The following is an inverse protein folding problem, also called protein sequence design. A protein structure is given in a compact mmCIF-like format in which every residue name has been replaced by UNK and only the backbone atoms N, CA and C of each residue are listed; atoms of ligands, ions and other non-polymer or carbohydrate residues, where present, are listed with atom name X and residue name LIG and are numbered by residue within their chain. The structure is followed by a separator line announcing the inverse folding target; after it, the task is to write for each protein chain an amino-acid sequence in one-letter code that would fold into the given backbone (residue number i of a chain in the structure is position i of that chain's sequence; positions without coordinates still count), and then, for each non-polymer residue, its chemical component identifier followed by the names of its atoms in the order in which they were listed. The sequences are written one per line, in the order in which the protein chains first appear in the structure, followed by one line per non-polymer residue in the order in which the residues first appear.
data_IF_784461850095
#
_entry.id   IF_784461850095
#
_cell.length_a   1.000
_cell.length_b   1.000
_cell.length_c   1.000
_cell.angle_alpha   90.00
_cell.angle_beta   90.00
_cell.angle_gamma   90.00
#
_symmetry.space_group_name_H-M   'P 1'
#
loop_
_entity.id
_entity.type
_entity.pdbx_description
1 polymer ?
#
# COMPACT_ATOMS: atom_id res chain seq x y z
N UNK A 1 -2.41 3.64 47.59
CA UNK A 1 -0.75 3.84 46.85
C UNK A 1 -0.23 2.24 46.86
N UNK A 2 -0.16 1.65 45.93
CA UNK A 2 1.01 0.36 46.07
C UNK A 2 0.53 -0.16 44.48
N UNK A 3 1.52 -0.19 43.67
CA UNK A 3 1.81 -0.73 42.81
C UNK A 3 1.19 -2.27 42.33
N UNK A 4 0.43 -2.37 41.42
CA UNK A 4 0.34 -4.11 40.71
C UNK A 4 0.87 -4.17 39.45
N UNK A 5 2.31 -4.98 39.27
CA UNK A 5 3.15 -5.87 38.83
C UNK A 5 2.29 -6.21 37.37
N UNK A 6 3.34 -6.24 36.65
CA UNK A 6 3.65 -6.80 35.36
C UNK A 6 3.06 -8.47 35.50
N UNK A 7 1.68 -9.10 34.57
CA UNK A 7 2.38 -10.47 34.28
C UNK A 7 1.85 -10.01 32.59
N UNK A 8 3.53 -10.19 32.07
CA UNK A 8 3.57 -10.85 30.56
C UNK A 8 3.42 -12.07 30.12
N UNK A 9 2.47 -12.83 29.67
CA UNK A 9 2.66 -13.88 29.72
C UNK A 9 2.94 -14.59 27.99
N UNK A 10 3.77 -15.37 27.98
CA UNK A 10 4.57 -16.18 26.81
C UNK A 10 3.49 -16.81 26.62
N UNK A 11 3.26 -16.96 24.96
CA UNK A 11 2.94 -18.02 23.95
C UNK A 11 3.91 -18.03 22.98
N UNK A 12 4.62 -18.64 22.73
CA UNK A 12 5.24 -19.47 21.52
C UNK A 12 4.90 -21.06 21.58
N UNK A 13 4.97 -21.34 20.19
CA UNK A 13 4.15 -22.59 20.16
C UNK A 13 3.48 -23.23 19.70
N UNK A 14 2.49 -22.99 18.94
CA UNK A 14 1.69 -24.26 18.51
C UNK A 14 2.11 -24.81 16.35
N UNK A 15 3.01 -24.59 15.52
CA UNK A 15 3.11 -25.32 14.32
C UNK A 15 2.30 -26.72 14.02
N UNK A 16 0.53 -26.28 13.82
CA UNK A 16 0.49 -27.33 13.05
C UNK A 16 -0.27 -27.07 11.40
N UNK A 17 -0.13 -27.67 11.17
CA UNK A 17 -0.82 -27.58 9.22
C UNK A 17 -2.70 -27.58 9.62
N UNK A 18 -2.74 -26.27 9.08
CA UNK A 18 -3.93 -26.11 8.93
C UNK A 18 -4.24 -25.58 7.11
N UNK A 19 -5.67 -26.19 6.44
CA UNK A 19 -5.58 -25.85 5.60
C UNK A 19 -5.91 -24.49 5.38
N UNK A 20 -5.08 -23.56 3.95
CA UNK A 20 -5.24 -22.11 3.90
C UNK A 20 -6.61 -22.18 3.70
N UNK A 21 -6.97 -20.88 4.99
CA UNK A 21 -8.21 -20.40 5.06
C UNK A 21 -8.19 -19.30 4.22
N UNK A 22 -8.99 -18.95 3.15
CA UNK A 22 -9.03 -17.62 2.50
C UNK A 22 -9.88 -16.76 3.81
N UNK A 23 -9.19 -15.60 4.51
CA UNK A 23 -9.50 -14.51 5.51
C UNK A 23 -10.90 -13.87 4.67
N UNK A 24 -12.06 -13.74 5.35
CA UNK A 24 -13.27 -13.32 5.35
C UNK A 24 -13.01 -11.80 4.07
N UNK A 25 -12.11 -11.02 4.31
CA UNK A 25 -12.01 -10.15 2.85
C UNK A 25 -11.67 -10.47 1.60
N UNK A 26 -11.45 -11.38 1.58
CA UNK A 26 -10.61 -12.46 -0.11
C UNK A 26 -8.96 -11.92 -0.09
N UNK A 27 -8.35 -11.81 0.85
CA UNK A 27 -6.55 -11.39 0.50
C UNK A 27 -5.95 -12.25 0.29
N UNK A 28 -5.71 -13.13 -0.38
CA UNK A 28 -4.62 -14.33 -0.89
C UNK A 28 -3.23 -14.11 -1.15
N UNK A 29 -2.73 -14.39 0.44
CA UNK A 29 -1.28 -14.64 0.05
C UNK A 29 -0.54 -15.61 -0.25
N UNK A 30 0.53 -15.31 -1.30
CA UNK A 30 1.20 -16.35 -2.37
C UNK A 30 0.96 -16.56 -3.52
N UNK A 31 0.24 -15.50 -4.64
CA UNK A 31 0.33 -15.33 -5.90
C UNK A 31 1.36 -15.12 -6.24
N UNK A 32 1.81 -15.68 -7.48
CA UNK A 32 2.69 -15.26 -8.21
C UNK A 32 2.57 -14.12 -8.93
N UNK A 33 3.61 -12.97 -9.50
CA UNK A 33 2.39 -11.85 -10.18
C UNK A 33 1.84 -11.96 -10.96
N UNK A 34 1.75 -13.32 -12.45
CA UNK A 34 0.65 -13.68 -12.80
C UNK A 34 -0.59 -13.64 -12.48
N UNK A 35 -0.70 -14.55 -11.01
CA UNK A 35 -1.53 -15.44 -10.82
C UNK A 35 -2.56 -14.77 -10.19
N UNK A 36 -1.98 -12.91 -9.31
CA UNK A 36 -2.19 -11.89 -8.81
C UNK A 36 -2.95 -11.19 -10.11
N UNK A 37 -2.22 -11.22 -11.38
CA UNK A 37 -2.79 -10.34 -12.48
C UNK A 37 -4.21 -10.91 -12.61
N UNK A 38 -4.24 -12.46 -12.69
CA UNK A 38 -5.32 -13.79 -12.99
C UNK A 38 -6.61 -13.25 -11.86
N UNK A 39 -5.67 -13.36 -10.74
CA UNK A 39 -7.03 -13.92 -9.84
C UNK A 39 -7.88 -11.95 -9.66
N UNK A 40 -7.24 -11.00 -9.63
CA UNK A 40 -7.44 -9.39 -9.71
C UNK A 40 -8.72 -9.71 -10.93
N UNK A 41 -8.20 -10.29 -11.90
CA UNK A 41 -8.91 -10.24 -13.27
C UNK A 41 -10.28 -11.47 -12.94
N UNK A 42 -10.29 -12.18 -12.37
CA UNK A 42 -11.40 -13.37 -11.97
C UNK A 42 -12.25 -12.22 -10.81
N UNK A 43 -11.77 -11.56 -9.93
CA UNK A 43 -12.72 -11.06 -9.08
C UNK A 43 -13.29 -9.49 -10.03
N UNK A 44 -12.96 -9.05 -10.97
CA UNK A 44 -13.14 -8.01 -10.97
C UNK A 44 -13.48 -7.75 -13.19
N UNK A 45 -13.17 -9.04 -13.34
CA UNK A 45 -13.62 -9.03 -15.00
C UNK A 45 -12.14 -9.21 -15.16
N UNK A 46 -11.92 -9.81 -16.55
CA UNK A 46 -10.72 -9.47 -17.70
C UNK A 46 -11.08 -7.84 -17.96
N UNK A 47 -10.61 -7.27 -17.72
CA UNK A 47 -10.40 -5.86 -18.09
C UNK A 47 -9.38 -5.13 -18.91
N UNK A 48 -9.36 -5.06 -20.20
CA UNK A 48 -8.61 -4.89 -21.48
C UNK A 48 -8.15 -3.78 -21.20
N UNK A 49 -8.71 -2.63 -20.41
CA UNK A 49 -8.81 -1.36 -20.08
C UNK A 49 -7.20 -1.25 -19.09
N UNK A 50 -7.15 -2.04 -18.32
CA UNK A 50 -5.85 -1.70 -17.45
C UNK A 50 -4.59 -1.48 -18.21
N UNK A 51 -4.47 -1.20 -19.66
CA UNK A 51 -3.75 -0.28 -20.36
C UNK A 51 -4.68 0.52 -20.99
N UNK A 52 -5.81 0.90 -20.75
CA UNK A 52 -6.49 2.44 -21.77
C UNK A 52 -5.07 2.87 -21.39
N UNK A 53 -4.55 3.56 -22.89
CA UNK A 53 -4.00 5.00 -23.25
C UNK A 53 -4.30 6.06 -22.73
N UNK A 54 -3.89 6.36 -22.11
CA UNK A 54 -5.01 7.69 -21.07
C UNK A 54 -5.07 8.38 -22.00
N UNK A 55 -4.45 8.73 -23.48
CA UNK A 55 -5.03 9.16 -24.60
C UNK A 55 -5.74 8.73 -25.29
N UNK A 56 -6.50 7.40 -25.44
CA UNK A 56 -7.89 6.62 -26.14
C UNK A 56 -8.88 7.23 -25.08
N UNK A 57 -9.06 8.09 -23.87
CA UNK A 57 -10.48 7.84 -22.92
C UNK A 57 -10.55 9.37 -24.06
N UNK A 58 -12.02 9.38 -24.55
CA UNK A 58 -12.52 10.18 -25.03
C UNK A 58 -12.82 11.22 -24.20
N UNK A 59 -13.59 12.18 -24.33
CA UNK A 59 -14.02 13.26 -23.06
C UNK A 59 -13.12 13.48 -21.89
N UNK A 60 -11.80 13.88 -21.89
CA UNK A 60 -11.51 13.93 -20.60
C UNK A 60 -11.46 14.95 -20.44
N UNK A 61 -11.44 15.65 -18.69
CA UNK A 61 -11.14 16.66 -18.26
C UNK A 61 -9.95 16.67 -17.27
N UNK A 62 -8.99 17.67 -16.64
CA UNK A 62 -7.88 17.71 -16.38
C UNK A 62 -8.27 18.81 -14.86
N UNK A 63 -7.91 18.47 -13.79
CA UNK A 63 -7.86 19.17 -12.86
C UNK A 63 -5.84 19.64 -12.38
N UNK A 64 -5.61 20.70 -12.01
CA UNK A 64 -4.20 20.50 -11.80
C UNK A 64 -4.41 21.13 -10.17
N UNK A 65 -3.43 20.12 -9.76
CA UNK A 65 -3.88 20.35 -7.77
C UNK A 65 -1.88 20.08 -7.72
N UNK A 66 -1.69 21.54 -7.19
CA UNK A 66 -0.35 21.32 -6.95
C UNK A 66 0.73 21.55 -8.34
N UNK A 67 1.39 20.45 -8.68
CA UNK A 67 1.79 19.84 -9.57
C UNK A 67 1.81 19.14 -10.60
N UNK A 68 0.54 18.46 -9.98
CA UNK A 68 0.22 17.35 -10.62
C UNK A 68 -1.33 17.66 -11.24
N UNK A 69 -1.54 17.04 -12.60
CA UNK A 69 -2.47 16.87 -13.51
C UNK A 69 -3.36 15.61 -12.96
N UNK A 70 -4.77 15.90 -12.54
CA UNK A 70 -5.52 14.24 -12.21
C UNK A 70 -6.25 14.64 -13.57
N UNK A 71 -6.56 13.71 -14.76
CA UNK A 71 -7.49 13.30 -15.39
C UNK A 71 -8.71 12.53 -15.02
N UNK A 72 -9.76 12.98 -15.31
CA UNK A 72 -11.24 12.25 -15.15
C UNK A 72 -11.96 12.00 -16.65
N UNK A 73 -12.45 11.55 -16.73
CA UNK A 73 -13.53 11.20 -17.76
C UNK A 73 -15.04 11.29 -17.40
N UNK A 74 -15.09 12.45 -18.74
CA UNK A 74 -16.63 13.06 -18.81
C UNK A 74 -17.27 12.15 -19.33
N UNK A 75 -17.62 11.07 -19.72
CA UNK A 75 -17.97 9.96 -20.34
C UNK A 75 -18.96 8.92 -19.35
N UNK A 76 -19.86 9.13 -20.21
CA UNK A 76 -20.95 7.61 -19.44
C UNK A 76 -21.84 7.76 -18.06
N UNK A 77 -22.48 7.07 -17.77
CA UNK A 77 -23.20 7.22 -16.62
C UNK A 77 -22.34 7.25 -15.41
N UNK A 78 -21.31 6.98 -15.03
CA UNK A 78 -20.41 7.55 -13.94
C UNK A 78 -20.05 9.04 -13.93
N UNK A 79 -19.65 9.80 -14.95
CA UNK A 79 -19.76 11.06 -15.03
C UNK A 79 -21.12 11.96 -14.41
N UNK A 80 -22.36 11.09 -15.30
CA UNK A 80 -23.48 11.93 -15.46
C UNK A 80 -23.93 12.17 -13.45
N UNK A 81 -23.35 10.87 -13.02
CA UNK A 81 -24.25 10.77 -11.94
C UNK A 81 -23.26 11.19 -10.74
N UNK A 82 -21.74 11.59 -11.15
CA UNK A 82 -20.98 12.86 -10.59
C UNK A 82 -21.73 14.09 -10.64
N UNK A 83 -21.70 13.95 -11.72
CA UNK A 83 -22.28 15.60 -12.27
C UNK A 83 -23.21 16.09 -11.03
N UNK A 84 -24.73 15.08 -11.66
CA UNK A 84 -25.93 15.64 -10.41
C UNK A 84 -26.04 15.60 -8.74
N UNK A 85 -24.79 14.44 -8.37
CA UNK A 85 -24.55 13.88 -6.95
C UNK A 85 -23.91 15.55 -6.53
N UNK A 86 -22.76 15.70 -7.21
CA UNK A 86 -21.89 16.98 -6.59
C UNK A 86 -22.06 18.57 -7.47
N UNK A 87 -23.52 18.59 -7.84
CA UNK A 87 -23.96 19.82 -8.35
C UNK A 87 -23.70 20.53 -9.94
N UNK A 88 -22.57 19.55 -10.49
CA UNK A 88 -21.58 20.34 -11.14
C UNK A 88 -19.99 20.40 -10.79
N UNK A 89 -19.85 20.95 -9.59
CA UNK A 89 -18.84 20.59 -8.92
C UNK A 89 -17.81 19.58 -9.61
N UNK A 90 -17.72 18.53 -10.30
CA UNK A 90 -17.04 17.40 -10.20
C UNK A 90 -15.56 17.33 -10.30
N UNK A 91 -15.26 18.89 -11.03
CA UNK A 91 -13.63 19.30 -10.87
C UNK A 91 -13.37 19.45 -9.82
N UNK A 92 -13.69 20.33 -8.40
CA UNK A 92 -13.66 20.21 -6.77
C UNK A 92 -13.64 19.39 -6.28
N UNK A 93 -14.52 17.65 -6.72
CA UNK A 93 -14.63 16.83 -6.13
C UNK A 93 -13.15 15.99 -6.61
N UNK A 94 -12.74 16.10 -7.50
CA UNK A 94 -11.61 15.83 -7.73
C UNK A 94 -10.40 16.41 -7.53
N UNK A 95 -10.40 17.49 -6.95
CA UNK A 95 -9.24 18.39 -6.59
C UNK A 95 -9.20 17.78 -4.94
N UNK A 96 -10.71 17.81 -4.47
CA UNK A 96 -10.49 17.27 -3.00
C UNK A 96 -9.93 16.22 -2.75
N UNK A 97 -10.62 15.66 -3.17
CA UNK A 97 -10.22 13.93 -3.65
C UNK A 97 -8.71 13.73 -3.25
N UNK A 98 -8.14 14.29 -4.31
CA UNK A 98 -6.70 14.46 -4.23
C UNK A 98 -6.25 14.21 -3.46
N UNK A 99 -6.22 15.68 -2.96
CA UNK A 99 -5.41 16.26 -1.75
C UNK A 99 -5.85 15.62 -0.49
N UNK A 100 -6.87 14.85 -0.29
CA UNK A 100 -7.33 14.39 1.11
C UNK A 100 -7.14 12.81 0.96
N UNK A 101 -7.12 12.13 0.00
CA UNK A 101 -6.77 10.61 -0.61
C UNK A 101 -5.35 10.52 -0.64
N UNK A 102 -5.34 11.01 -1.76
CA UNK A 102 -3.91 10.94 -2.39
C UNK A 102 -2.74 11.74 -1.71
N UNK A 103 -2.81 12.93 -1.36
CA UNK A 103 -2.27 13.89 -0.71
C UNK A 103 -1.73 13.49 0.47
N UNK A 104 -2.64 12.68 1.84
CA UNK A 104 -1.67 12.31 2.60
C UNK A 104 -0.89 11.29 2.40
N UNK A 105 -1.28 10.19 1.23
CA UNK A 105 -0.64 9.01 1.40
C UNK A 105 0.85 9.28 0.55
N UNK A 106 0.60 10.27 -0.55
CA UNK A 106 2.24 10.72 -1.31
C UNK A 106 2.51 11.32 -0.57
N UNK A 107 2.14 12.50 -0.22
CA UNK A 107 2.77 13.48 0.56
C UNK A 107 3.72 13.18 2.01
N UNK A 108 3.03 12.28 2.83
CA UNK A 108 3.81 11.61 3.42
C UNK A 108 4.71 10.64 3.11
N UNK A 109 4.37 10.00 2.71
CA UNK A 109 5.78 8.72 2.07
C UNK A 109 7.01 9.63 1.37
N UNK A 110 6.63 10.53 0.35
CA UNK A 110 7.67 11.72 -0.22
C UNK A 110 8.23 12.43 0.85
N UNK A 111 7.84 13.03 2.15
CA UNK A 111 8.21 13.34 3.12
C UNK A 111 9.17 12.99 4.07
N UNK A 112 8.99 11.31 4.32
CA UNK A 112 9.22 10.58 4.91
C UNK A 112 11.08 9.82 4.48
N UNK A 113 11.09 9.95 3.18
CA UNK A 113 11.65 9.81 2.34
C UNK A 113 13.18 10.68 2.66
N UNK A 114 12.77 12.07 3.24
CA UNK A 114 14.16 12.87 3.61
C UNK A 114 13.87 13.07 5.02
N UNK A 115 13.54 12.43 6.23
CA UNK A 115 13.86 12.09 7.31
C UNK A 115 15.09 12.02 7.71
N UNK A 116 15.89 12.44 8.59
CA UNK A 116 17.28 11.90 8.66
C UNK A 116 17.41 11.06 9.77
N UNK A 117 16.21 10.63 10.76
CA UNK A 117 15.86 9.83 11.55
C UNK A 117 15.60 8.25 10.70
N UNK A 118 15.16 8.26 9.93
CA UNK A 118 14.48 7.11 8.41
C UNK A 118 16.20 6.88 7.97
N UNK A 119 16.58 7.84 7.79
CA UNK A 119 18.13 7.20 6.60
C UNK A 119 18.87 6.98 7.68
N UNK A 120 18.88 7.43 8.54
CA UNK A 120 20.06 6.78 10.12
C UNK A 120 19.45 5.68 10.50
N UNK A 121 18.29 5.42 10.61
CA UNK A 121 17.98 3.70 10.35
C UNK A 121 18.26 2.92 9.31
N UNK A 122 18.24 3.47 8.03
CA UNK A 122 18.22 2.43 7.12
C UNK A 122 19.85 2.60 6.71
N UNK A 123 20.85 3.51 7.36
CA UNK A 123 21.83 3.26 7.34
C UNK A 123 22.47 2.00 8.12
N UNK A 124 22.21 2.09 9.38
CA UNK A 124 21.96 1.51 10.48
C UNK A 124 21.97 -0.15 10.17
N UNK A 125 20.93 -0.35 9.27
CA UNK A 125 20.05 -1.52 8.86
C UNK A 125 20.86 -2.06 7.95
N UNK A 126 21.78 -1.12 6.80
CA UNK A 126 21.85 -1.90 6.18
C UNK A 126 23.76 -2.77 6.55
N UNK A 127 24.31 -1.50 7.57
CA UNK A 127 25.18 -2.19 8.32
C UNK A 127 25.14 -3.43 8.85
N UNK A 128 23.88 -3.92 9.44
CA UNK A 128 23.64 -5.08 9.52
C UNK A 128 23.21 -6.13 8.97
N UNK A 129 22.90 -5.89 7.52
CA UNK A 129 22.82 -6.60 6.67
C UNK A 129 23.74 -6.99 5.95
N UNK A 130 24.75 -6.33 5.98
CA UNK A 130 26.26 -6.44 4.99
C UNK A 130 27.12 -7.46 6.23
N UNK A 131 26.92 -7.34 7.60
CA UNK A 131 27.41 -8.35 8.49
C UNK A 131 26.56 -9.68 8.27
N UNK A 132 25.22 -9.66 8.54
CA UNK A 132 24.80 -11.09 7.73
C UNK A 132 24.72 -11.40 6.28
N UNK A 133 26.22 -10.76 5.44
CA UNK A 133 26.53 -11.38 4.20
C UNK A 133 25.74 -10.71 3.16
N UNK A 134 25.20 -9.92 3.48
CA UNK A 134 23.76 -9.11 1.98
C UNK A 134 24.69 -7.24 2.36
N UNK A 135 25.71 -7.18 1.73
CA UNK A 135 26.53 -6.01 1.41
C UNK A 135 26.03 -5.07 0.06
N UNK A 136 25.85 -3.66 0.35
CA UNK A 136 25.78 -2.57 -0.94
C UNK A 136 23.96 -2.70 -0.96
N UNK A 137 23.08 -3.28 0.12
CA UNK A 137 21.67 -2.61 0.09
C UNK A 137 21.16 -1.15 0.43
N UNK A 138 20.76 -0.90 -0.37
CA UNK A 138 20.36 0.52 -0.11
C UNK A 138 19.20 0.78 1.31
N UNK A 139 18.23 0.10 1.00
CA UNK A 139 16.38 -0.24 0.73
C UNK A 139 16.49 -1.46 1.29
N UNK A 140 14.74 -1.83 1.81
CA UNK A 140 14.37 -2.94 1.83
C UNK A 140 14.11 -3.45 0.52
N UNK A 141 13.48 -2.45 -0.16
CA UNK A 141 13.39 -3.07 -1.55
C UNK A 141 14.55 -3.67 -2.63
N UNK A 142 15.69 -2.72 -2.24
CA UNK A 142 16.52 -3.86 -3.05
C UNK A 142 16.91 -5.27 -2.37
N UNK A 143 16.72 -5.28 -0.97
CA UNK A 143 16.49 -7.09 -0.39
C UNK A 143 15.60 -7.77 -1.17
N UNK A 144 14.19 -6.84 -1.66
CA UNK A 144 13.50 -8.13 -1.52
C UNK A 144 13.99 -7.93 -3.32
N UNK A 145 14.51 -7.59 -3.73
CA UNK A 145 15.52 -8.12 -5.23
C UNK A 145 16.04 -9.23 -5.02
N UNK A 146 16.82 -8.78 -4.43
CA UNK A 146 17.59 -10.39 -3.84
C UNK A 146 17.29 -11.13 -4.00
N UNK A 147 15.87 -11.68 -2.74
CA UNK A 147 14.94 -12.68 -2.73
C UNK A 147 14.44 -13.25 -4.15
N UNK A 148 14.10 -12.49 -4.84
CA UNK A 148 13.56 -12.56 -5.84
C UNK A 148 15.00 -13.29 -7.23
N UNK A 149 15.95 -12.39 -7.09
CA UNK A 149 17.05 -12.74 -7.90
C UNK A 149 17.84 -14.13 -7.66
N UNK A 150 18.47 -14.35 -6.41
CA UNK A 150 18.76 -15.42 -5.64
C UNK A 150 17.91 -16.63 -5.37
N UNK A 151 16.88 -16.62 -5.19
CA UNK A 151 15.77 -17.57 -4.44
C UNK A 151 14.96 -18.15 -5.87
N UNK A 152 13.63 -17.29 -6.51
CA UNK A 152 13.15 -17.36 -7.41
C UNK A 152 13.48 -17.50 -8.99
N UNK A 153 13.71 -16.80 -9.33
CA UNK A 153 14.55 -16.18 -10.42
C UNK A 153 15.06 -17.70 -11.12
N UNK A 154 16.12 -18.57 -10.18
CA UNK A 154 16.88 -19.52 -10.94
C UNK A 154 15.40 -20.86 -10.73
N UNK A 155 14.71 -20.45 -10.55
CA UNK A 155 13.91 -22.02 -10.68
C UNK A 155 12.77 -21.96 -11.63
N UNK A 156 12.72 -19.97 -11.70
CA UNK A 156 11.19 -20.04 -12.18
C UNK A 156 10.99 -20.73 -13.62
N UNK A 157 12.14 -20.52 -14.56
CA UNK A 157 11.77 -21.41 -15.91
C UNK A 157 11.23 -23.08 -15.48
N UNK A 158 11.19 -23.34 -14.13
CA UNK A 158 10.84 -24.95 -14.04
C UNK A 158 9.24 -25.10 -13.37
N UNK A 159 8.51 -23.53 -13.17
CA UNK A 159 7.04 -23.00 -13.07
C UNK A 159 7.11 -24.03 -11.74
N UNK A 160 7.67 -23.67 -10.42
CA UNK A 160 7.62 -24.64 -9.16
C UNK A 160 6.18 -23.98 -8.82
N UNK A 161 5.56 -25.30 -8.49
CA UNK A 161 4.38 -25.01 -8.39
C UNK A 161 4.33 -25.70 -6.70
N UNK A 162 3.20 -24.66 -5.92
CA UNK A 162 3.16 -24.81 -4.62
C UNK A 162 3.31 -26.09 -4.08
N UNK A 163 3.68 -26.72 -2.78
CA UNK A 163 3.70 -28.04 -2.51
C UNK A 163 4.72 -28.86 -2.88
N UNK A 164 5.59 -28.69 -4.22
CA UNK A 164 6.50 -29.53 -4.87
C UNK A 164 7.45 -29.32 -3.98
N UNK A 165 8.73 -30.07 -3.52
CA UNK A 165 9.55 -30.25 -3.06
C UNK A 165 10.64 -28.79 -3.65
N UNK A 166 11.43 -28.37 -4.70
CA UNK A 166 11.75 -27.49 -5.35
C UNK A 166 10.99 -25.84 -4.88
N UNK A 167 9.31 -25.36 -4.61
CA UNK A 167 8.76 -24.41 -4.16
C UNK A 167 9.22 -24.50 -2.90
N UNK A 168 9.02 -25.34 -2.11
CA UNK A 168 9.12 -25.75 -0.50
C UNK A 168 10.38 -25.93 -0.14
N UNK A 169 11.55 -25.84 -1.09
CA UNK A 169 12.65 -25.63 -1.02
C UNK A 169 13.35 -23.81 -1.05
N UNK A 170 12.61 -23.57 -1.91
CA UNK A 170 12.82 -22.40 -2.03
C UNK A 170 11.97 -21.04 -1.40
N UNK A 171 10.55 -21.48 -0.91
CA UNK A 171 10.16 -20.47 0.51
C UNK A 171 10.75 -21.27 1.44
N UNK A 172 11.52 -21.93 1.78
CA UNK A 172 12.48 -22.18 3.52
C UNK A 172 13.35 -20.57 3.15
N UNK A 173 14.20 -21.02 2.29
CA UNK A 173 15.33 -20.20 1.66
C UNK A 173 15.08 -18.75 2.13
N UNK A 174 13.80 -18.13 1.29
CA UNK A 174 12.80 -16.83 1.30
C UNK A 174 12.47 -16.76 2.91
N UNK A 175 12.30 -17.68 3.38
CA UNK A 175 11.96 -17.17 4.92
C UNK A 175 13.04 -17.02 5.60
N UNK A 176 13.95 -17.83 5.22
CA UNK A 176 15.45 -17.72 6.16
C UNK A 176 16.20 -16.24 5.87
N UNK A 177 15.97 -15.87 4.88
CA UNK A 177 16.48 -14.76 4.06
C UNK A 177 15.54 -13.44 4.80
N UNK A 178 14.39 -13.78 5.14
CA UNK A 178 13.56 -12.89 5.70
C UNK A 178 13.53 -12.71 7.08
N UNK A 179 13.75 -13.59 7.45
CA UNK A 179 14.16 -13.43 9.15
C UNK A 179 15.24 -12.90 9.30
N UNK A 180 16.45 -12.78 8.57
CA UNK A 180 17.45 -12.35 8.83
C UNK A 180 17.22 -10.47 8.58
N UNK A 181 16.55 -10.31 7.39
CA UNK A 181 15.87 -8.51 7.70
C UNK A 181 14.98 -8.09 9.11
N UNK A 182 13.92 -9.64 9.87
CA UNK A 182 13.63 -9.16 10.25
C UNK A 182 14.27 -8.90 11.51
N UNK A 183 15.44 -9.98 11.89
CA UNK A 183 16.61 -9.35 13.00
C UNK A 183 17.32 -8.29 12.53
N UNK A 184 17.88 -7.64 11.85
CA UNK A 184 18.35 -6.49 11.45
C UNK A 184 17.24 -5.12 11.66
N UNK A 185 16.20 -5.29 11.47
CA UNK A 185 14.99 -4.41 11.73
C UNK A 185 14.61 -3.93 12.94
N UNK A 186 14.59 -4.93 14.19
CA UNK A 186 14.30 -5.52 15.52
C UNK A 186 15.45 -4.45 15.94
N UNK A 187 16.77 -5.14 16.04
CA UNK A 187 18.09 -4.56 16.06
C UNK A 187 18.09 -3.00 16.01
N UNK A 188 17.99 -2.41 15.10
CA UNK A 188 17.96 -1.02 14.98
C UNK A 188 16.67 -0.02 14.95
N UNK A 189 15.60 -1.02 14.96
CA UNK A 189 14.27 -0.09 15.37
C UNK A 189 13.50 0.35 14.25
N UNK A 190 14.19 0.05 12.41
CA UNK A 190 13.81 0.92 11.53
C UNK A 190 12.46 0.73 11.38
N UNK A 191 11.88 -0.39 11.64
CA UNK A 191 10.73 -0.16 11.49
C UNK A 191 9.64 0.68 12.71
N UNK A 192 9.98 0.57 14.12
CA UNK A 192 9.58 1.92 14.65
C UNK A 192 9.48 3.06 14.43
N UNK A 193 10.90 3.40 14.08
CA UNK A 193 11.24 4.48 13.81
C UNK A 193 10.20 5.01 12.63
N UNK A 194 10.05 4.15 11.14
CA UNK A 194 9.49 4.37 10.18
C UNK A 194 7.84 4.79 10.30
N UNK A 195 7.57 3.98 11.26
CA UNK A 195 6.04 4.30 11.66
C UNK A 195 5.74 5.39 12.68
N UNK A 196 6.93 5.73 13.99
CA UNK A 196 6.62 7.06 14.01
C UNK A 196 6.92 8.04 13.61
N UNK A 197 7.76 8.03 12.65
CA UNK A 197 7.74 9.65 11.71
C UNK A 197 6.46 9.54 10.74
N UNK A 198 5.79 8.53 10.01
CA UNK A 198 4.50 8.38 9.28
C UNK A 198 3.62 8.59 10.17
N UNK A 199 3.72 8.64 11.41
CA UNK A 199 2.72 8.80 12.61
C UNK A 199 2.94 10.68 12.68
N UNK A 200 3.86 11.04 12.91
CA UNK A 200 3.91 12.58 13.12
C UNK A 200 3.43 13.20 11.77
N UNK A 201 4.46 12.59 10.46
CA UNK A 201 3.93 13.20 9.53
C UNK A 201 2.74 13.71 8.97
N UNK A 202 2.05 12.56 9.12
CA UNK A 202 0.31 12.55 9.00
C UNK A 202 -0.01 13.10 9.87
N UNK A 203 0.40 12.99 10.94
CA UNK A 203 -0.28 14.47 11.82
C UNK A 203 0.04 16.13 11.30
N UNK A 204 0.93 16.31 10.50
CA UNK A 204 1.57 17.60 10.26
C UNK A 204 0.98 17.73 9.03
N UNK A 205 0.29 16.54 8.58
CA UNK A 205 -0.17 16.88 6.98
C UNK A 205 -1.75 17.31 7.22
N UNK A 206 -2.52 16.33 8.54
CA UNK A 206 -3.63 16.75 8.78
C UNK A 206 -4.00 18.15 9.18
N UNK A 207 -2.83 18.63 10.02
CA UNK A 207 -3.37 19.88 10.41
C UNK A 207 -2.92 20.97 9.85
N UNK A 208 -1.77 20.58 8.88
CA UNK A 208 -1.78 21.46 7.44
C UNK A 208 -3.11 21.92 6.31
N UNK A 209 -3.27 20.38 6.26
CA UNK A 209 -4.66 20.96 5.38
C UNK A 209 -5.78 20.62 5.98
N UNK A 210 -6.19 20.91 7.14
CA UNK A 210 -7.28 20.77 8.23
C UNK A 210 -8.50 21.43 6.87
N UNK A 211 -8.60 22.38 6.62
CA UNK A 211 -9.46 23.77 5.59
C UNK A 211 -10.10 22.86 4.45
N UNK A 212 -9.13 22.18 4.01
CA UNK A 212 -9.50 21.40 2.93
C UNK A 212 -9.76 19.98 2.94
N UNK A 213 -9.35 19.72 4.25
CA UNK A 213 -10.28 17.97 4.71
C UNK A 213 -11.72 18.48 4.95
N UNK A 214 -11.81 19.44 6.16
CA UNK A 214 -13.34 19.75 6.25
C UNK A 214 -13.92 20.59 4.87
N UNK A 215 -13.42 20.96 4.37
CA UNK A 215 -13.88 21.52 3.11
C UNK A 215 -14.60 19.66 1.69
N UNK A 216 -13.56 18.94 1.53
CA UNK A 216 -13.93 17.57 1.33
C UNK A 216 -15.28 16.86 2.08
N UNK A 217 -15.25 16.77 3.60
CA UNK A 217 -15.75 16.39 4.06
C UNK A 217 -17.46 16.93 3.79
N UNK A 218 -17.62 18.23 4.20
CA UNK A 218 -18.92 18.84 3.55
C UNK A 218 -19.21 18.46 2.46
N UNK A 219 -18.57 18.77 1.31
CA UNK A 219 -18.86 18.87 -0.01
C UNK A 219 -19.83 16.97 -0.03
N UNK A 220 -18.85 15.86 0.45
CA UNK A 220 -19.02 14.55 0.90
C UNK A 220 -20.24 14.04 1.55
N UNK A 221 -20.94 15.42 1.85
CA UNK A 221 -22.19 15.28 2.89
C UNK A 221 -23.50 15.80 2.29
N UNK A 222 -22.91 17.05 1.66
CA UNK A 222 -23.88 17.28 0.96
C UNK A 222 -24.25 16.88 -0.07
N UNK A 223 -22.97 16.20 -0.83
CA UNK A 223 -23.16 15.05 -1.85
C UNK A 223 -24.06 13.87 -1.89
N UNK A 224 -23.87 13.46 -0.43
CA UNK A 224 -24.52 11.67 0.07
C UNK A 224 -26.06 12.56 0.30
N UNK A 225 -26.60 13.42 0.56
CA UNK A 225 -27.93 14.05 1.03
C UNK A 225 -28.53 13.96 -0.07
N UNK A 226 -27.61 14.87 -1.35
CA UNK A 226 -28.49 14.84 -2.79
C UNK A 226 -28.86 13.41 -3.29
N UNK A 227 -27.58 12.49 -3.48
CA UNK A 227 -27.69 11.20 -3.68
C UNK A 227 -28.90 10.46 -2.71
N UNK A 228 -29.36 10.71 -1.48
CA UNK A 228 -30.87 10.28 -1.00
C UNK A 228 -31.94 10.82 -1.64
N UNK A 229 -32.16 11.82 -2.04
CA UNK A 229 -32.89 12.44 -2.48
C UNK A 229 -33.04 12.15 -4.22
N UNK A 230 -31.90 12.05 -5.05
CA UNK A 230 -32.16 11.24 -5.99
C UNK A 230 -32.85 10.35 -6.30
N UNK A 231 -32.29 9.02 -5.10
CA UNK A 231 -33.20 7.68 -5.01
C UNK A 231 -34.22 7.34 -3.82
N UNK A 232 -35.11 8.82 -3.92
CA UNK A 232 -36.50 9.06 -3.31
C UNK A 232 -36.29 8.36 -1.63
N UNK A 233 -34.72 8.44 -1.18
CA UNK A 233 -34.82 8.20 0.03
C UNK A 233 -34.82 9.26 1.01
#
# INVERSE_FOLDING_TARGET
MSASQTEFREHSHALNGEPVTVAEDGSVAGLSHKEYGEYHEALHGYNPHLVVDESDIPNQQAVTVGDRTVLYSTAGCRFEVQDRVFDGEVESYHEHTYLSVRGIQQGVMTALEVQSEVIAAYDDWAVCMSEASYPGLLDVGRFRQVIVDEVWNPIADRDPQPGTPLFEEAKAEEVAMAMVHIGCDEQVGLRQTHLDTVDRLTAEYLVSHETELFAWYEMLSTARERAGELLGR
#
